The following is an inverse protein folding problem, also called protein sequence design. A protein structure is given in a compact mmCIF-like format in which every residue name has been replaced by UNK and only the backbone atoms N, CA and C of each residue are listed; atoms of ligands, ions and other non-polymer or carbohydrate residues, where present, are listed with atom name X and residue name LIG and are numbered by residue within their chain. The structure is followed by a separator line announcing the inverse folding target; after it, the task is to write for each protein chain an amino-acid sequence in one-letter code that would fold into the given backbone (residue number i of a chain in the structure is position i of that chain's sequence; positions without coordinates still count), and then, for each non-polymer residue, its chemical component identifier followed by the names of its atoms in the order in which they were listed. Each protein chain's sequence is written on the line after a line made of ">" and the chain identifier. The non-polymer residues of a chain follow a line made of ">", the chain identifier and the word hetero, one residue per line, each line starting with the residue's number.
data_IF_473411419599
#
_entry.id   IF_473411419599
#
_cell.length_a   1.000
_cell.length_b   1.000
_cell.length_c   1.000
_cell.angle_alpha   90.00
_cell.angle_beta   90.00
_cell.angle_gamma   90.00
#
_symmetry.space_group_name_H-M   'P 1'
#
loop_
_entity.id
_entity.type
_entity.pdbx_description
1 polymer ?
#
# COMPACT_ATOMS: atom_id res chain seq x y z
N UNK A 1 -0.38 -15.91 7.32
CA UNK A 1 0.85 -15.74 7.00
C UNK A 1 0.87 -14.79 5.52
N UNK A 2 0.46 -14.74 4.74
CA UNK A 2 0.14 -13.84 3.68
C UNK A 2 0.94 -12.49 3.80
N UNK A 3 1.08 -12.07 5.25
CA UNK A 3 1.49 -10.56 5.28
C UNK A 3 2.87 -10.94 5.40
N UNK A 4 3.55 -11.84 5.70
CA UNK A 4 5.02 -11.91 6.22
C UNK A 4 5.22 -12.52 7.51
N UNK A 5 6.05 -12.82 8.30
CA UNK A 5 6.43 -13.62 9.80
C UNK A 5 6.50 -12.40 10.46
N UNK A 6 7.55 -11.26 10.23
CA UNK A 6 7.87 -10.05 11.06
C UNK A 6 6.68 -8.73 10.37
N UNK A 7 6.56 -8.02 11.60
CA UNK A 7 5.89 -6.59 11.49
C UNK A 7 6.96 -5.41 11.03
N UNK A 8 7.21 -4.61 10.56
CA UNK A 8 7.44 -3.43 9.86
C UNK A 8 7.67 -2.38 10.80
N UNK A 9 6.60 -2.57 11.38
CA UNK A 9 6.03 -1.48 12.41
C UNK A 9 7.43 -0.97 13.68
N UNK A 10 8.46 -2.00 13.56
CA UNK A 10 9.71 -1.46 14.45
C UNK A 10 10.48 -2.41 13.64
N UNK A 11 12.05 -1.19 13.46
CA UNK A 11 13.21 -1.54 12.92
C UNK A 11 14.11 -1.03 13.56
N UNK A 12 15.07 -1.84 13.52
CA UNK A 12 15.79 -1.20 14.29
C UNK A 12 17.48 -1.28 13.17
N UNK A 13 18.30 -0.29 12.71
CA UNK A 13 19.23 -0.49 11.91
C UNK A 13 20.44 -0.05 12.49
N UNK A 14 21.53 -0.67 12.76
CA UNK A 14 22.65 -0.16 12.91
C UNK A 14 23.40 1.04 12.48
N UNK A 15 24.66 1.72 12.39
CA UNK A 15 25.77 2.51 11.54
C UNK A 15 25.45 1.97 10.45
N UNK A 16 25.83 2.65 9.46
CA UNK A 16 25.79 3.02 7.88
C UNK A 16 27.15 1.43 7.55
N UNK A 17 27.93 1.17 8.07
CA UNK A 17 28.80 -0.49 7.64
C UNK A 17 27.78 -1.68 7.42
N UNK A 18 27.41 -1.76 8.71
CA UNK A 18 26.77 -2.84 8.91
C UNK A 18 25.33 -3.27 8.48
N UNK A 19 24.79 -2.48 8.33
CA UNK A 19 23.47 -2.47 7.69
C UNK A 19 23.15 -1.90 6.71
N UNK A 20 24.27 -1.22 5.45
CA UNK A 20 24.01 -1.06 4.20
C UNK A 20 23.71 -1.96 3.53
N UNK A 21 24.74 -3.21 3.41
CA UNK A 21 23.61 -4.73 2.55
C UNK A 21 22.19 -4.54 2.67
N UNK A 22 21.79 -4.86 4.23
CA UNK A 22 20.72 -4.99 3.82
C UNK A 22 19.37 -3.86 3.58
N UNK A 23 19.83 -2.67 4.08
CA UNK A 23 19.19 -1.59 3.34
C UNK A 23 18.98 -1.19 2.08
N UNK A 24 20.31 -1.71 1.18
CA UNK A 24 20.58 -1.32 -0.38
C UNK A 24 19.23 -2.63 -0.83
N UNK A 25 19.87 -3.93 -0.15
CA UNK A 25 18.79 -5.29 -0.47
C UNK A 25 17.39 -4.85 -0.05
N UNK A 26 16.57 -4.46 0.38
CA UNK A 26 15.56 -3.96 1.06
C UNK A 26 14.88 -2.64 0.38
N UNK A 27 15.80 -1.74 -0.35
CA UNK A 27 15.67 -0.34 -1.16
C UNK A 27 15.12 -1.12 -2.54
N UNK A 28 16.20 -2.02 -3.25
CA UNK A 28 15.84 -2.56 -4.34
C UNK A 28 14.70 -3.57 -4.48
N UNK A 29 14.43 -4.38 -3.14
CA UNK A 29 13.21 -5.51 -3.73
C UNK A 29 11.66 -4.35 -3.25
N UNK A 30 12.05 -3.33 -2.40
CA UNK A 30 10.33 -2.12 -2.62
C UNK A 30 10.22 -1.87 -3.26
N UNK A 31 11.81 -0.97 -3.86
CA UNK A 31 11.05 -0.15 -5.49
C UNK A 31 9.96 -0.51 -6.13
N UNK A 32 10.19 -1.85 -6.57
CA UNK A 32 9.39 -2.65 -7.75
C UNK A 32 7.99 -3.27 -6.97
N UNK A 33 8.21 -4.17 -5.48
CA UNK A 33 7.68 -5.19 -5.43
C UNK A 33 7.09 -4.99 -3.27
N UNK A 34 6.98 -3.19 -3.45
CA UNK A 34 5.91 -3.18 -2.37
C UNK A 34 4.81 -2.88 -2.65
N UNK A 35 4.29 -4.10 -2.94
CA UNK A 35 2.82 -3.97 -3.15
C UNK A 35 2.38 -4.94 -2.32
N UNK A 36 0.39 -4.70 -2.30
CA UNK A 36 -0.47 -5.28 -1.54
C UNK A 36 -1.04 -6.26 -2.19
N UNK A 37 -0.81 -7.32 -2.79
CA UNK A 37 -1.10 -8.32 -3.08
C UNK A 37 -1.31 -9.72 -2.71
N UNK A 38 -2.31 -10.15 -2.39
CA UNK A 38 -2.64 -11.59 -1.32
C UNK A 38 -2.90 -12.57 -2.38
N UNK A 39 -3.31 -12.58 -3.45
CA UNK A 39 -2.99 -13.41 -4.52
C UNK A 39 -1.41 -14.20 -4.66
N UNK A 40 -0.51 -12.94 -4.47
CA UNK A 40 1.00 -13.74 -4.41
C UNK A 40 1.70 -13.88 -3.20
N UNK A 41 1.05 -13.83 -2.25
CA UNK A 41 1.06 -13.36 -1.06
C UNK A 41 2.37 -12.28 -0.59
N UNK A 42 2.20 -10.98 -1.41
CA UNK A 42 3.00 -9.41 -1.27
C UNK A 42 2.02 -9.04 -0.59
N UNK A 43 2.24 -8.54 1.11
CA UNK A 43 1.76 -7.09 1.23
C UNK A 43 2.99 -6.34 2.08
N UNK A 44 3.00 -4.99 1.03
CA UNK A 44 4.24 -4.17 1.35
C UNK A 44 5.85 -4.58 1.15
N UNK A 45 6.59 -3.49 1.87
CA UNK A 45 7.67 -4.27 2.20
C UNK A 45 7.96 -4.99 3.40
N UNK A 46 6.94 -5.10 4.07
CA UNK A 46 7.11 -6.30 5.22
C UNK A 46 7.31 -8.09 4.68
N UNK A 47 6.87 -8.09 4.19
CA UNK A 47 7.02 -9.73 3.39
C UNK A 47 8.76 -9.87 3.16
N UNK A 48 9.30 -8.65 2.57
CA UNK A 48 10.96 -9.19 2.60
C UNK A 48 11.76 -9.66 4.11
N UNK A 49 11.52 -8.68 4.78
CA UNK A 49 12.04 -9.36 6.02
C UNK A 49 11.77 -10.46 6.86
N UNK A 50 11.07 -11.66 5.66
CA UNK A 50 10.38 -12.70 6.09
C UNK A 50 11.50 -13.53 5.80
N UNK A 51 12.28 -13.06 4.54
CA UNK A 51 13.71 -13.86 4.42
C UNK A 51 14.91 -12.91 4.65
N UNK A 52 14.36 -11.68 5.18
CA UNK A 52 16.30 -11.10 5.41
C UNK A 52 17.10 -11.89 6.92
N UNK A 53 16.31 -12.80 7.24
CA UNK A 53 17.17 -13.59 8.37
C UNK A 53 18.07 -14.84 7.52
N UNK A 54 17.36 -14.97 6.74
CA UNK A 54 19.05 -16.05 5.71
C UNK A 54 19.38 -15.29 4.91
N UNK A 55 19.52 -14.14 5.08
CA UNK A 55 20.53 -13.35 4.16
C UNK A 55 21.88 -12.46 4.57
N UNK A 56 21.15 -11.82 5.96
CA UNK A 56 21.92 -10.90 6.74
C UNK A 56 22.01 -11.31 8.20
N UNK A 57 23.08 -11.10 8.91
CA UNK A 57 23.16 -11.23 10.46
C UNK A 57 22.37 -10.97 10.96
N UNK A 58 21.10 -10.67 11.57
CA UNK A 58 20.14 -9.74 12.17
C UNK A 58 19.51 -9.86 13.51
N UNK A 59 19.43 -9.26 14.34
CA UNK A 59 18.68 -9.76 15.70
C UNK A 59 17.16 -9.82 15.76
N UNK A 60 16.61 -10.59 15.94
CA UNK A 60 14.97 -10.62 15.84
C UNK A 60 14.25 -9.72 17.48
N UNK A 61 14.16 -8.90 17.58
CA UNK A 61 13.60 -8.19 18.36
C UNK A 61 12.43 -9.18 19.32
N UNK A 62 12.50 -9.69 20.78
CA UNK A 62 11.54 -9.92 21.04
C UNK A 62 10.96 -9.21 22.58
N UNK A 63 11.40 -8.13 23.11
CA UNK A 63 10.99 -7.24 23.85
C UNK A 63 9.18 -6.79 23.40
N UNK A 64 8.59 -7.24 24.74
CA UNK A 64 6.97 -7.09 24.44
C UNK A 64 6.85 -5.97 24.64
N UNK A 65 7.66 -4.85 24.64
CA UNK A 65 7.48 -3.74 24.99
C UNK A 65 7.86 -3.20 23.66
N UNK A 66 7.94 -3.24 22.84
CA UNK A 66 8.70 -3.09 21.21
C UNK A 66 7.59 -3.20 20.22
N UNK A 67 7.37 -2.74 19.49
CA UNK A 67 6.19 -3.22 18.14
C UNK A 67 5.16 -3.64 19.22
N UNK A 68 4.45 -2.83 20.01
CA UNK A 68 3.32 -3.67 21.00
C UNK A 68 2.12 -2.70 20.00
N UNK A 69 0.71 -4.14 20.23
CA UNK A 69 -0.29 -3.65 19.01
C UNK A 69 -1.39 -4.29 19.15
N UNK A 70 -2.63 -3.98 18.65
CA UNK A 70 -3.65 -4.20 19.75
C UNK A 70 -3.95 -5.86 19.55
N UNK A 71 -3.16 -6.71 18.75
CA UNK A 71 -3.79 -7.97 19.15
C UNK A 71 -2.39 -8.70 19.87
N UNK A 72 -1.26 -7.83 20.03
CA UNK A 72 -0.28 -8.52 21.05
C UNK A 72 -0.67 -8.58 22.77
N UNK A 73 -1.92 -7.49 23.05
CA UNK A 73 -2.53 -7.31 24.10
C UNK A 73 -3.09 -8.49 24.74
N UNK A 74 -3.29 -9.64 24.01
CA UNK A 74 -4.21 -10.38 24.45
C UNK A 74 -4.97 -10.54 25.55
N UNK A 75 -4.83 -11.37 26.62
CA UNK A 75 -5.73 -11.54 28.34
C UNK A 75 -4.99 -10.12 28.99
N UNK A 76 -3.65 -9.09 28.20
CA UNK A 76 -2.99 -7.98 29.62
C UNK A 76 -3.61 -7.18 28.95
N UNK A 77 -3.10 -5.45 29.62
CA UNK A 77 -3.04 -4.39 29.29
C UNK A 77 -2.10 -3.61 29.46
N UNK A 78 -1.90 -2.01 28.94
CA UNK A 78 -1.13 -1.71 29.57
C UNK A 78 -1.08 -0.29 30.48
N UNK A 79 -0.30 -0.54 31.24
CA UNK A 79 -0.03 0.59 32.24
C UNK A 79 0.15 1.76 31.87
N UNK A 80 -0.96 2.63 31.93
CA UNK A 80 -0.65 3.95 31.19
C UNK A 80 0.15 4.80 32.22
N UNK A 81 -0.23 4.93 33.32
CA UNK A 81 0.92 5.63 33.96
C UNK A 81 2.33 5.66 34.06
N UNK A 82 2.61 4.27 33.97
CA UNK A 82 3.86 4.16 34.26
C UNK A 82 4.31 3.65 32.74
N UNK A 83 3.79 3.59 31.96
CA UNK A 83 4.21 3.24 30.53
C UNK A 83 4.60 1.78 30.28
N UNK A 84 4.29 0.98 31.14
CA UNK A 84 4.70 -0.37 30.45
C UNK A 84 3.70 -1.92 30.59
N UNK A 85 4.09 -2.43 30.03
CA UNK A 85 3.52 -3.72 29.44
C UNK A 85 4.46 -5.03 30.09
N UNK A 86 3.78 -6.23 30.14
CA UNK A 86 4.42 -6.88 31.04
C UNK A 86 5.76 -6.48 31.97
N UNK A 87 5.36 -6.10 32.82
CA UNK A 87 6.83 -5.51 33.56
C UNK A 87 7.91 -5.05 32.53
N UNK A 88 7.74 -4.39 31.48
CA UNK A 88 9.03 -3.64 30.42
C UNK A 88 8.21 -2.71 29.89
N UNK A 89 9.24 -1.61 29.90
CA UNK A 89 8.62 -0.08 29.20
C UNK A 89 7.86 -0.38 28.22
N UNK A 90 6.97 0.25 27.80
CA UNK A 90 6.37 0.63 26.01
C UNK A 90 7.46 1.08 25.45
N UNK A 91 7.96 0.38 24.90
CA UNK A 91 8.99 1.47 23.66
C UNK A 91 8.17 1.83 23.16
N UNK A 92 7.41 1.37 21.60
CA UNK A 92 6.39 1.56 20.84
C UNK A 92 5.37 1.06 20.62
N UNK A 93 4.07 1.71 20.68
CA UNK A 93 2.73 1.38 20.46
C UNK A 93 2.25 1.65 18.75
N UNK A 94 2.21 -0.03 18.13
CA UNK A 94 1.86 0.49 16.52
C UNK A 94 0.34 0.42 16.09
N UNK A 95 0.15 1.70 16.20
CA UNK A 95 -1.44 1.95 16.00
C UNK A 95 -1.82 0.70 14.36
N UNK A 96 -1.41 0.15 13.97
CA UNK A 96 -1.60 -1.24 12.77
C UNK A 96 -3.34 -0.81 12.63
N UNK A 97 -3.68 -1.09 11.51
CA UNK A 97 -5.18 -0.90 11.24
C UNK A 97 -5.73 0.16 11.64
N UNK A 98 -4.98 1.82 11.73
CA UNK A 98 -5.37 3.26 11.85
C UNK A 98 -5.94 3.64 13.10
N UNK A 99 -5.90 4.80 13.11
CA UNK A 99 -6.01 5.66 14.38
C UNK A 99 -6.73 6.82 14.15
N UNK A 100 -7.81 7.00 14.75
CA UNK A 100 -8.45 8.47 14.88
C UNK A 100 -8.41 9.34 16.03
N UNK A 101 -7.74 10.11 16.01
CA UNK A 101 -8.03 11.38 17.48
C UNK A 101 -9.33 11.66 17.80
N UNK A 102 -10.55 11.75 16.76
CA UNK A 102 -11.35 12.24 17.31
C UNK A 102 -12.15 11.23 17.70
N UNK A 103 -11.87 9.87 17.61
CA UNK A 103 -12.04 8.48 18.45
C UNK A 103 -11.24 7.76 19.17
N UNK A 104 -10.61 8.24 20.29
CA UNK A 104 -9.62 7.66 20.83
C UNK A 104 -9.71 6.74 21.83
N UNK A 105 -10.94 6.32 22.04
CA UNK A 105 -11.69 4.96 23.40
C UNK A 105 -11.73 3.75 21.68
N UNK A 106 -11.29 3.93 20.43
CA UNK A 106 -10.99 3.27 19.73
C UNK A 106 -9.62 2.64 19.38
N UNK A 107 -9.53 1.25 19.61
CA UNK A 107 -7.83 1.14 19.62
C UNK A 107 -7.33 0.78 17.78
N UNK A 108 -8.37 0.72 17.14
CA UNK A 108 -8.36 0.82 15.81
C UNK A 108 -9.75 1.56 15.17
N UNK A 109 -9.64 2.27 13.63
CA UNK A 109 -10.23 2.51 12.72
C UNK A 109 -11.07 1.42 11.76
N UNK A 110 -10.20 0.64 11.33
CA UNK A 110 -10.23 -0.76 10.71
C UNK A 110 -11.30 -1.53 11.17
N UNK A 111 -12.31 -2.23 10.81
CA UNK A 111 -12.98 -3.49 11.40
C UNK A 111 -12.54 -4.56 11.16
N UNK A 112 -13.18 -5.21 12.15
CA UNK A 112 -13.01 -6.91 11.75
C UNK A 112 -11.32 -7.38 12.86
N UNK A 113 -10.80 -6.67 12.89
CA UNK A 113 -9.28 -6.96 13.58
C UNK A 113 -9.27 -7.99 14.83
N UNK A 114 -8.48 -8.62 14.51
CA UNK A 114 -8.50 -9.59 15.94
C UNK A 114 -7.88 -8.91 17.31
N UNK A 115 -8.60 -7.56 17.48
CA UNK A 115 -8.27 -7.15 18.60
C UNK A 115 -8.52 -7.43 19.78
N UNK A 116 -8.50 -7.33 21.11
CA UNK A 116 -9.43 -6.87 22.09
C UNK A 116 -10.23 -5.95 22.43
N UNK A 117 -11.62 -6.20 22.85
CA UNK A 117 -12.73 -4.99 22.94
C UNK A 117 -11.91 -3.90 24.05
N UNK A 118 -11.84 -2.71 23.32
CA UNK A 118 -11.45 -1.64 24.09
C UNK A 118 -11.81 -1.00 25.62
N UNK A 119 -12.92 -1.43 26.38
CA UNK A 119 -13.39 -1.52 27.32
C UNK A 119 -12.57 -2.25 28.16
N UNK A 120 -12.23 -3.67 27.99
CA UNK A 120 -11.08 -4.27 28.41
C UNK A 120 -9.69 -4.17 28.24
N UNK A 121 -9.62 -3.03 27.89
CA UNK A 121 -7.94 -2.65 27.90
C UNK A 121 -8.27 -1.17 28.44
N UNK A 122 -9.13 -0.93 29.34
CA UNK A 122 -8.59 1.02 29.61
C UNK A 122 -7.46 1.68 29.72
N UNK A 123 -6.30 0.64 30.08
CA UNK A 123 -5.41 1.31 30.06
C UNK A 123 -4.39 1.71 28.60
N UNK A 124 -4.29 0.41 27.60
CA UNK A 124 -4.04 0.88 26.19
C UNK A 124 -4.94 2.09 25.48
N UNK A 125 -6.71 2.11 26.28
CA UNK A 125 -7.62 3.19 25.74
C UNK A 125 -6.41 4.69 26.55
N UNK A 126 -6.53 4.45 27.70
CA UNK A 126 -5.78 5.57 28.38
C UNK A 126 -4.48 6.25 27.39
N UNK A 127 -3.44 4.86 26.86
CA UNK A 127 -2.44 5.21 26.13
C UNK A 127 -2.84 6.35 24.43
N UNK A 128 -4.19 5.79 23.63
CA UNK A 128 -4.91 5.98 23.16
C UNK A 128 -4.99 7.28 23.26
N UNK A 129 -5.87 8.11 24.47
CA UNK A 129 -6.13 9.77 24.62
C UNK A 129 -4.72 10.05 24.86
N UNK A 130 -4.13 9.63 25.40
CA UNK A 130 -2.61 10.64 25.74
C UNK A 130 -2.00 11.12 24.03
N UNK A 131 -2.52 10.05 23.30
CA UNK A 131 -1.77 10.02 21.76
C UNK A 131 -2.21 10.92 21.09
N UNK A 132 -3.93 10.93 20.81
CA UNK A 132 -4.98 11.66 20.30
C UNK A 132 -4.70 13.16 20.49
N UNK A 133 -4.53 13.28 22.25
CA UNK A 133 -4.23 14.87 22.63
C UNK A 133 -3.36 15.24 22.19
N UNK A 134 -1.55 14.69 22.03
CA UNK A 134 -0.99 15.20 21.21
C UNK A 134 -0.81 15.53 19.90
N UNK A 135 -1.66 14.68 19.14
CA UNK A 135 -2.10 14.92 17.61
C UNK A 135 -2.61 16.17 17.36
N UNK A 136 -3.74 16.38 18.31
CA UNK A 136 -4.73 16.82 18.12
C UNK A 136 -3.89 18.78 18.12
N UNK A 137 -2.90 18.64 19.78
CA UNK A 137 -2.09 19.57 19.91
C UNK A 137 -1.11 19.97 18.68
N UNK A 138 -0.60 19.09 18.11
CA UNK A 138 0.61 18.95 17.14
C UNK A 138 -0.56 19.85 15.50
N UNK A 139 -1.39 19.85 15.69
CA UNK A 139 -2.62 20.31 14.71
C UNK A 139 -2.63 18.93 13.32
N UNK A 140 -3.07 17.87 13.99
CA UNK A 140 -3.72 16.94 13.01
C UNK A 140 -4.52 17.39 11.95
N UNK A 141 -5.81 17.68 12.47
CA UNK A 141 -6.75 18.52 11.39
C UNK A 141 -6.50 19.27 10.06
N UNK A 142 -4.81 20.20 10.41
CA UNK A 142 -4.71 21.08 9.65
C UNK A 142 -3.82 20.45 8.44
N UNK A 143 -2.92 18.82 9.04
CA UNK A 143 -2.30 18.23 8.11
C UNK A 143 -3.04 17.70 7.19
N UNK A 144 -4.00 16.50 8.05
CA UNK A 144 -5.13 15.78 7.29
C UNK A 144 -5.87 16.59 6.33
N UNK A 145 -6.32 18.16 6.70
CA UNK A 145 -6.87 19.03 5.54
C UNK A 145 -5.92 18.97 4.00
N UNK A 146 -4.50 18.49 4.29
CA UNK A 146 -3.47 18.38 3.11
C UNK A 146 -3.96 17.71 1.93
N UNK A 147 -4.12 18.00 0.94
CA UNK A 147 -4.04 16.56 -0.28
C UNK A 147 -3.48 15.68 -0.57
N UNK A 148 -3.33 14.74 -0.18
CA UNK A 148 -2.01 13.83 -0.73
C UNK A 148 -2.09 13.99 -2.13
N UNK A 149 -0.98 14.79 -2.69
CA UNK A 149 -0.25 14.88 -3.84
C UNK A 149 -0.69 13.59 -5.23
N UNK A 150 -0.81 12.69 -4.83
CA UNK A 150 -0.41 11.38 -5.84
C UNK A 150 -2.15 10.82 -5.64
N UNK A 151 -2.92 11.27 -4.84
CA UNK A 151 -4.81 11.11 -4.97
C UNK A 151 -5.50 11.09 -6.89
N UNK A 152 -4.88 12.38 -7.40
CA UNK A 152 -5.56 12.62 -8.34
C UNK A 152 -4.55 12.83 -9.55
N UNK A 153 -4.93 12.91 -10.83
CA UNK A 153 -4.13 13.40 -12.24
C UNK A 153 -4.20 15.07 -12.11
N UNK A 154 -3.42 15.57 -12.81
CA UNK A 154 -3.53 17.51 -13.04
C UNK A 154 -5.27 17.61 -13.58
N UNK A 155 -5.87 16.93 -13.84
CA UNK A 155 -7.26 16.94 -14.45
C UNK A 155 -8.35 17.21 -13.59
N UNK A 156 -7.80 16.54 -12.18
CA UNK A 156 -8.74 16.02 -10.62
C UNK A 156 -9.49 15.06 -10.94
N UNK A 157 -8.72 14.12 -12.05
CA UNK A 157 -9.40 12.41 -12.27
C UNK A 157 -8.84 11.66 -10.78
N UNK A 158 -9.23 10.99 -10.28
CA UNK A 158 -8.52 10.01 -9.38
C UNK A 158 -7.11 9.29 -10.12
N UNK A 159 -6.09 9.22 -9.12
CA UNK A 159 -5.00 8.47 -10.00
C UNK A 159 -5.01 6.94 -9.15
N UNK A 160 -6.25 6.18 -9.77
CA UNK A 160 -6.61 5.43 -9.92
C UNK A 160 -5.54 3.32 -9.66
N UNK A 161 -5.91 2.60 -9.37
CA UNK A 161 -5.13 1.04 -9.10
C UNK A 161 -4.87 0.98 -10.40
N UNK A 162 -5.73 1.22 -11.32
CA UNK A 162 -4.90 1.06 -13.08
C UNK A 162 -3.89 1.78 -13.48
N UNK A 163 -4.54 2.92 -13.63
CA UNK A 163 -3.56 3.76 -14.00
C UNK A 163 -2.01 3.60 -13.35
N UNK A 164 -1.92 3.39 -11.48
CA UNK A 164 -0.67 3.35 -10.60
C UNK A 164 0.28 1.81 -11.60
N UNK A 165 -1.16 0.89 -11.73
CA UNK A 165 -0.25 -0.48 -12.23
C UNK A 165 0.29 -0.74 -13.32
N UNK A 166 -0.06 -0.09 -14.54
CA UNK A 166 -0.19 0.38 -15.66
C UNK A 166 1.20 0.88 -16.04
N UNK A 167 1.71 1.88 -14.87
CA UNK A 167 2.67 2.56 -15.04
C UNK A 167 3.51 1.71 -14.25
N UNK A 168 3.60 1.15 -13.21
CA UNK A 168 4.82 0.09 -12.34
C UNK A 168 5.05 -0.98 -13.94
N UNK A 169 4.00 -1.92 -14.40
CA UNK A 169 4.67 -2.53 -15.28
C UNK A 169 4.58 -2.09 -16.33
N UNK A 170 4.82 -0.68 -17.15
CA UNK A 170 5.72 0.05 -18.08
C UNK A 170 7.09 0.43 -17.34
N UNK A 171 7.30 0.91 -16.06
CA UNK A 171 8.46 1.10 -15.70
C UNK A 171 9.38 -0.16 -15.67
N UNK A 172 8.42 -1.69 -14.94
CA UNK A 172 9.21 -2.53 -15.09
C UNK A 172 9.81 -3.41 -16.35
N UNK A 173 8.83 -2.86 -17.96
CA UNK A 173 8.88 -3.34 -18.95
C UNK A 173 10.21 -2.63 -19.07
N UNK A 174 10.37 -1.12 -19.22
CA UNK A 174 11.33 -0.35 -19.84
C UNK A 174 12.74 -0.43 -19.02
N UNK A 175 12.83 -0.78 -17.75
CA UNK A 175 13.98 -1.38 -17.10
C UNK A 175 14.77 -2.65 -17.45
N UNK A 176 13.74 -3.52 -18.05
CA UNK A 176 14.27 -4.77 -18.25
C UNK A 176 14.71 -4.63 -19.77
N UNK A 177 14.04 -4.13 -20.87
CA UNK A 177 14.54 -3.32 -21.79
C UNK A 177 15.78 -2.68 -22.40
N UNK A 178 15.93 -1.80 -21.28
CA UNK A 178 17.08 -0.74 -20.96
C UNK A 178 16.88 0.68 -21.64
N UNK A 179 15.52 0.70 -21.85
CA UNK A 179 14.61 1.47 -22.64
C UNK A 179 14.32 3.05 -21.15
N UNK A 180 13.91 4.20 -21.80
CA UNK A 180 13.49 5.15 -20.93
C UNK A 180 11.86 4.72 -20.43
N UNK A 181 11.73 5.51 -19.02
CA UNK A 181 10.87 5.37 -17.99
C UNK A 181 9.70 5.91 -18.82
N UNK A 182 8.21 5.29 -18.26
CA UNK A 182 7.33 5.93 -18.84
C UNK A 182 7.12 7.36 -18.29
N UNK A 183 6.26 7.82 -19.22
CA UNK A 183 6.21 9.52 -18.52
C UNK A 183 4.99 9.42 -17.81
N UNK A 184 5.38 10.31 -16.78
CA UNK A 184 4.90 10.69 -15.29
C UNK A 184 3.93 11.82 -15.75
N UNK A 185 2.51 11.97 -14.46
CA UNK A 185 1.33 12.91 -14.69
C UNK A 185 2.35 13.52 -14.37
N UNK A 186 3.09 13.94 -13.19
CA UNK A 186 3.79 15.11 -12.04
C UNK A 186 4.63 16.00 -12.45
N UNK A 187 5.46 16.05 -13.76
CA UNK A 187 6.67 17.05 -14.17
C UNK A 187 6.16 16.95 -15.89
N UNK A 188 4.70 17.90 -15.79
CA UNK A 188 4.51 18.78 -17.42
C UNK A 188 4.21 17.69 -18.31
N UNK A 189 4.47 16.14 -18.33
CA UNK A 189 4.34 15.13 -19.10
C UNK A 189 2.80 14.94 -18.98
N UNK A 190 1.91 15.60 -18.51
CA UNK A 190 0.38 14.83 -18.21
C UNK A 190 0.02 14.14 -19.44
N UNK A 191 -0.37 14.60 -20.55
CA UNK A 191 -0.44 14.79 -22.40
C UNK A 191 0.33 13.44 -22.56
N UNK A 192 1.35 12.89 -21.97
CA UNK A 192 2.27 12.30 -22.85
C UNK A 192 1.95 10.96 -21.92
N UNK A 193 1.48 11.16 -20.87
CA UNK A 193 0.89 10.22 -20.02
C UNK A 193 -0.16 9.51 -20.46
N UNK A 194 -1.19 10.42 -20.72
CA UNK A 194 -2.67 9.83 -21.18
C UNK A 194 -2.16 9.22 -22.38
N UNK A 195 -1.54 9.72 -23.42
CA UNK A 195 -1.33 8.98 -24.56
C UNK A 195 -0.51 7.80 -24.49
N UNK A 196 0.56 7.82 -23.13
CA UNK A 196 0.78 6.38 -22.86
C UNK A 196 -0.09 5.16 -22.85
N UNK A 197 -0.69 5.68 -22.02
CA UNK A 197 -1.86 4.82 -21.24
C UNK A 197 -3.26 4.52 -22.17
N UNK A 198 -3.05 5.08 -23.40
CA UNK A 198 -4.02 4.72 -24.27
C UNK A 198 -3.20 3.74 -25.68
N UNK A 199 -2.02 3.92 -25.66
CA UNK A 199 -0.93 3.13 -26.98
C UNK A 199 -1.37 2.02 -26.02
N UNK A 200 -1.30 1.19 -27.03
CA UNK A 200 -1.27 -0.98 -26.83
C UNK A 200 -0.38 -1.31 -25.70
N UNK A 201 -0.98 -2.14 -24.93
CA UNK A 201 0.12 -2.94 -24.03
C UNK A 201 0.92 -3.53 -24.91
N UNK A 202 1.77 -4.20 -24.33
CA UNK A 202 3.07 -5.04 -24.98
C UNK A 202 2.24 -6.69 -25.75
N UNK A 203 2.38 -6.77 -26.84
CA UNK A 203 1.58 -7.95 -27.55
C UNK A 203 -0.15 -8.27 -27.05
N UNK A 204 -0.91 -7.08 -26.66
CA UNK A 204 -1.94 -6.97 -26.04
C UNK A 204 -2.91 -5.73 -26.91
N UNK A 205 -4.17 -6.10 -27.23
CA UNK A 205 -4.44 -5.34 -28.52
C UNK A 205 -5.39 -4.43 -27.49
N UNK A 206 -5.47 -4.25 -26.54
CA UNK A 206 -5.98 -3.33 -25.28
C UNK A 206 -5.04 -2.19 -24.77
N UNK A 207 -5.59 -1.03 -25.17
CA UNK A 207 -4.73 0.05 -24.26
C UNK A 207 -4.10 -0.08 -22.97
N UNK A 208 -3.06 0.01 -22.08
CA UNK A 208 -2.08 -0.20 -21.06
C UNK A 208 -3.32 0.09 -20.04
N UNK A 209 -3.84 1.20 -20.24
CA UNK A 209 -4.91 0.94 -18.74
C UNK A 209 -6.11 0.25 -19.00
N UNK A 210 -6.81 -0.36 -19.98
CA UNK A 210 -8.18 -0.92 -20.56
C UNK A 210 -7.44 -2.35 -20.02
N UNK A 211 -5.88 -2.90 -20.37
CA UNK A 211 -5.64 -3.90 -19.94
C UNK A 211 -5.28 -4.09 -18.75
N UNK A 212 -4.96 -2.95 -17.92
CA UNK A 212 -5.69 -3.31 -16.39
C UNK A 212 -6.53 -3.41 -15.82
N UNK A 213 -7.12 -2.70 -16.25
CA UNK A 213 -8.55 -3.19 -15.77
C UNK A 213 -9.06 -4.35 -16.18
N UNK A 214 -9.32 -4.82 -17.40
CA UNK A 214 -9.27 -6.73 -17.53
C UNK A 214 -8.27 -7.38 -16.56
N UNK A 215 -7.02 -7.66 -16.49
CA UNK A 215 -6.69 -8.39 -15.38
C UNK A 215 -6.77 -8.14 -13.76
N UNK A 216 -7.50 -6.77 -13.91
CA UNK A 216 -7.98 -7.15 -12.21
C UNK A 216 -9.08 -7.54 -11.59
N UNK A 217 -10.22 -7.66 -12.97
CA UNK A 217 -11.16 -8.10 -12.36
C UNK A 217 -12.01 -9.24 -12.98
N UNK A 218 -11.67 -10.15 -12.38
CA UNK A 218 -11.77 -11.72 -12.75
C UNK A 218 -13.03 -12.06 -13.68
N UNK A 219 -14.08 -11.26 -12.84
CA UNK A 219 -15.56 -10.85 -13.59
C UNK A 219 -15.39 -10.78 -15.16
N UNK A 220 -14.55 -9.72 -15.43
CA UNK A 220 -14.44 -9.02 -17.24
C UNK A 220 -13.50 -10.17 -17.94
N UNK A 221 -12.82 -10.92 -16.99
CA UNK A 221 -12.08 -11.85 -17.59
C UNK A 221 -12.79 -12.79 -17.91
N UNK A 222 -13.66 -13.65 -17.26
CA UNK A 222 -14.32 -14.43 -17.50
C UNK A 222 -16.03 -14.02 -18.64
N UNK A 223 -16.02 -12.68 -18.69
CA UNK A 223 -17.33 -11.90 -19.18
C UNK A 223 -16.68 -11.98 -21.15
N UNK A 224 -15.17 -11.43 -20.80
CA UNK A 224 -14.84 -11.18 -22.30
C UNK A 224 -13.24 -12.00 -22.48
N UNK A 225 -13.26 -12.96 -22.36
CA UNK A 225 -11.76 -13.97 -22.42
C UNK A 225 -10.50 -13.65 -23.58
N UNK A 226 -11.30 -13.26 -24.70
CA UNK A 226 -11.10 -13.41 -25.68
C UNK A 226 -10.39 -11.43 -25.42
N UNK A 227 -10.52 -10.53 -24.96
CA UNK A 227 -9.97 -9.41 -25.38
C UNK A 227 -8.85 -8.63 -25.24
N UNK A 228 -7.60 -9.48 -24.09
CA UNK A 228 -6.57 -9.33 -24.22
C UNK A 228 -6.07 -10.12 -25.22
N UNK A 229 -6.42 -11.07 -26.67
CA UNK A 229 -5.60 -11.79 -27.64
C UNK A 229 -6.23 -11.43 -28.88
N UNK A 230 -7.57 -11.77 -29.14
CA UNK A 230 -7.83 -11.93 -30.69
C UNK A 230 -8.88 -11.19 -31.15
N UNK A 231 -10.08 -10.59 -30.00
CA UNK A 231 -10.94 -9.71 -30.26
C UNK A 231 -11.53 -8.78 -29.00
N UNK A 232 -10.47 -7.66 -28.99
CA UNK A 232 -10.83 -6.46 -28.01
C UNK A 232 -12.07 -6.02 -27.95
N UNK A 233 -12.95 -5.90 -29.30
CA UNK A 233 -14.44 -5.18 -29.44
C UNK A 233 -15.52 -5.26 -28.62
N UNK A 234 -15.62 -6.50 -27.92
CA UNK A 234 -16.21 -6.40 -27.28
C UNK A 234 -16.59 -5.73 -25.93
N UNK A 235 -15.29 -6.04 -25.30
CA UNK A 235 -14.95 -5.23 -23.90
C UNK A 235 -14.44 -3.63 -24.11
N UNK A 236 -14.50 -3.44 -25.34
CA UNK A 236 -13.76 -2.21 -25.49
C UNK A 236 -15.77 -1.16 -25.77
N UNK A 237 -16.39 -2.41 -26.59
CA UNK A 237 -17.70 -1.54 -26.73
C UNK A 237 -18.52 -1.03 -25.07
N UNK A 238 -18.36 -2.82 -23.91
CA UNK A 238 -18.80 -2.74 -22.96
C UNK A 238 -18.38 -1.65 -22.31
N UNK A 239 -17.03 -1.19 -22.27
CA UNK A 239 -16.61 -0.08 -21.31
C UNK A 239 -17.19 1.14 -22.02
N UNK A 240 -17.19 1.29 -23.42
CA UNK A 240 -17.92 2.88 -23.89
C UNK A 240 -19.45 2.54 -22.93
N UNK A 241 -19.82 1.84 -22.95
CA UNK A 241 -21.27 1.70 -22.63
C UNK A 241 -21.82 2.18 -21.27
N UNK A 242 -20.38 1.41 -20.31
CA UNK A 242 -20.30 1.56 -18.93
C UNK A 242 -19.20 2.47 -18.33
N UNK A 243 -19.53 3.74 -18.30
CA UNK A 243 -18.21 4.63 -17.43
C UNK A 243 -18.25 4.50 -16.30
N UNK A 244 -19.28 4.25 -15.53
CA UNK A 244 -19.34 3.83 -14.07
C UNK A 244 -17.87 2.85 -13.42
N UNK A 245 -17.70 2.28 -14.09
CA UNK A 245 -16.52 1.00 -14.14
C UNK A 245 -14.95 1.15 -14.01
N UNK A 246 -15.22 2.68 -14.98
CA UNK A 246 -13.94 3.77 -15.29
C UNK A 246 -14.20 4.68 -15.52
N UNK A 247 -13.01 5.80 -15.22
CA UNK A 247 -12.95 7.05 -15.48
C UNK A 247 -12.34 7.09 -16.65
N UNK A 248 -11.07 6.49 -17.35
CA UNK A 248 -10.90 6.48 -18.38
C UNK A 248 -11.26 6.00 -19.50
N UNK A 249 -12.48 5.37 -19.73
CA UNK A 249 -12.79 5.11 -20.75
C UNK A 249 -12.41 4.70 -22.13
N UNK A 250 -12.33 6.12 -22.60
CA UNK A 250 -11.82 6.83 -23.61
C UNK A 250 -10.30 6.77 -24.25
N UNK A 251 -9.16 6.13 -23.50
CA UNK A 251 -8.15 5.75 -23.68
C UNK A 251 -8.16 4.34 -24.70
N UNK A 252 -8.49 4.69 -26.12
CA UNK A 252 -8.66 3.21 -27.28
C UNK A 252 -6.76 3.70 -27.56
N UNK A 253 -6.48 2.81 -28.02
CA UNK A 253 -5.05 2.94 -29.02
C UNK A 253 -6.06 3.43 -30.64
N UNK A 254 -4.69 4.03 -30.92
CA UNK A 254 -5.02 4.83 -31.94
C UNK A 254 -4.93 3.92 -33.50
N UNK A 255 -6.28 3.85 -34.23
CA UNK A 255 -7.02 3.48 -35.21
C UNK A 255 -7.94 1.45 -34.66
N UNK A 256 -8.62 2.01 -33.59
CA UNK A 256 -10.06 1.69 -33.90
C UNK A 256 -10.73 2.70 -33.76
#
# INVERSE_FOLDING_TARGET
>A
LSAGVFNSGYLGVGPEGDSAPFLDWWADRTARHCLSDTSRSQFVEQRWLSVAPGLFDLEVCRDPGANLMGWRLGAHDVDADTLTFLDRPVRTFHFCGGFDPDQPHRLATMPGLPWPEAPSRPGAVALCRGYARELLTAGFHAEMARPYRYAALPDGRPLDRFVRHAYLRGLVEAEAAGTSRPPTAFDGQFDRMLAWLAAPAQDVPLSRYHHELWRQRTDLQFAFPTAATTNPEPFERWIGQHPEHTQLAELRPSGH
#
